data_IF_832654596626
#
_entry.id   IF_832654596626
#
_cell.length_a   1.000
_cell.length_b   1.000
_cell.length_c   1.000
_cell.angle_alpha   90.00
_cell.angle_beta   90.00
_cell.angle_gamma   90.00
#
_symmetry.space_group_name_H-M   'P 1'
#
loop_
_entity.id
_entity.type
_entity.pdbx_description
1 polymer ?
#
# COMPACT_ATOMS: atom_id res chain seq x y z
N UNK A 1 -19.44 4.40 8.03
CA UNK A 1 -19.00 5.67 7.19
C UNK A 1 -17.69 5.08 6.53
N UNK A 2 -17.53 5.01 4.78
CA UNK A 2 -16.24 4.76 4.26
C UNK A 2 -15.04 5.29 4.19
N UNK A 3 -13.73 4.64 4.11
CA UNK A 3 -12.41 5.50 4.87
C UNK A 3 -11.77 4.68 3.63
N UNK A 4 -10.33 5.75 3.20
CA UNK A 4 -9.50 4.93 2.63
C UNK A 4 -8.17 5.34 3.57
N UNK A 5 -7.46 4.09 3.65
CA UNK A 5 -6.22 4.08 4.56
C UNK A 5 -4.90 3.63 3.72
N UNK A 6 -3.97 4.39 3.68
CA UNK A 6 -2.65 4.34 2.92
C UNK A 6 -1.58 4.25 4.10
N UNK A 7 -0.65 3.60 3.61
CA UNK A 7 0.56 3.08 4.75
C UNK A 7 2.08 3.68 3.79
N UNK A 8 3.14 4.57 4.29
CA UNK A 8 4.34 4.60 4.19
C UNK A 8 5.47 4.44 5.07
N UNK A 9 6.51 3.25 4.99
CA UNK A 9 7.10 2.69 5.56
C UNK A 9 8.66 1.73 5.06
N UNK A 10 9.03 1.40 5.99
CA UNK A 10 10.23 0.58 5.70
C UNK A 10 9.93 -0.76 5.45
N UNK A 11 10.81 -1.21 4.31
CA UNK A 11 10.48 -2.47 3.97
C UNK A 11 11.94 -2.88 4.41
N UNK A 12 12.33 -3.65 5.02
CA UNK A 12 13.98 -4.13 5.19
C UNK A 12 14.22 -6.04 5.85
N UNK A 13 15.29 -6.19 5.35
CA UNK A 13 15.13 -7.54 5.81
C UNK A 13 15.03 -8.13 7.16
N UNK A 14 15.07 -7.12 8.16
CA UNK A 14 14.65 -7.70 9.40
C UNK A 14 13.24 -6.81 9.98
N UNK A 15 12.89 -6.78 9.03
CA UNK A 15 11.21 -6.43 9.19
C UNK A 15 10.21 -6.64 7.57
N UNK A 16 9.45 -7.38 7.95
CA UNK A 16 8.52 -7.56 6.64
C UNK A 16 8.07 -6.05 6.18
N UNK A 17 7.83 -5.02 7.13
CA UNK A 17 7.02 -4.31 7.47
C UNK A 17 7.30 -3.04 8.69
N UNK A 18 7.81 -2.15 8.31
CA UNK A 18 8.03 -1.32 9.52
C UNK A 18 6.93 0.25 8.94
N UNK A 19 6.13 0.93 9.93
CA UNK A 19 4.87 1.65 9.05
C UNK A 19 5.31 3.08 9.57
N UNK A 20 5.85 4.22 9.16
CA UNK A 20 6.66 5.56 9.03
C UNK A 20 5.46 6.64 8.69
N UNK A 21 4.64 6.41 7.92
CA UNK A 21 3.58 7.59 7.81
C UNK A 21 2.49 6.85 7.34
N UNK A 22 0.98 6.91 8.03
CA UNK A 22 -0.11 6.47 7.72
C UNK A 22 -1.07 7.82 7.91
N UNK A 23 -2.17 7.51 6.67
CA UNK A 23 -2.94 8.42 6.39
C UNK A 23 -4.56 8.13 6.20
N UNK A 24 -5.68 8.29 6.92
CA UNK A 24 -6.87 8.16 6.66
C UNK A 24 -7.68 9.59 6.45
N UNK A 25 -8.44 9.23 5.00
CA UNK A 25 -8.98 9.47 4.61
C UNK A 25 -10.62 9.46 4.40
N UNK A 26 -11.78 10.29 4.81
CA UNK A 26 -13.25 10.13 4.47
C UNK A 26 -13.78 9.99 2.91
N UNK A 27 -14.11 8.86 2.75
CA UNK A 27 -14.86 9.02 1.53
C UNK A 27 -16.02 10.32 1.05
N UNK A 28 -16.74 9.89 2.13
CA UNK A 28 -17.67 11.17 2.45
C UNK A 28 -17.87 12.43 2.93
N UNK A 29 -16.94 12.09 3.65
CA UNK A 29 -16.14 13.69 4.50
C UNK A 29 -15.26 14.24 4.24
N UNK A 30 -15.41 15.29 4.37
CA UNK A 30 -13.27 16.43 4.21
C UNK A 30 -13.01 16.49 5.44
N UNK A 31 -12.85 15.63 6.16
CA UNK A 31 -11.67 14.90 7.29
C UNK A 31 -10.88 13.70 6.82
N UNK A 32 -9.60 14.79 6.84
CA UNK A 32 -8.35 13.57 6.56
C UNK A 32 -7.52 13.75 7.90
N UNK A 33 -6.80 12.56 8.31
CA UNK A 33 -5.53 12.25 9.12
C UNK A 33 -4.64 12.09 8.78
N UNK A 34 -3.49 12.28 9.50
CA UNK A 34 -2.03 11.46 8.91
C UNK A 34 -1.28 11.72 9.88
N UNK A 35 -0.36 10.54 10.72
CA UNK A 35 0.79 10.80 11.52
C UNK A 35 1.88 10.20 11.42
N UNK A 36 3.33 10.76 12.01
CA UNK A 36 4.43 10.21 11.33
C UNK A 36 4.86 9.51 12.56
N UNK A 37 5.47 7.99 12.72
CA UNK A 37 5.62 7.40 13.47
C UNK A 37 7.31 7.80 14.05
N UNK A 38 7.52 7.47 15.34
CA UNK A 38 8.73 7.43 16.04
C UNK A 38 9.34 6.32 15.59
N UNK A 39 10.88 6.16 15.64
CA UNK A 39 11.11 5.12 15.77
C UNK A 39 11.08 3.78 16.93
N UNK A 40 10.89 2.75 17.05
CA UNK A 40 10.60 1.95 17.65
C UNK A 40 12.27 1.59 18.57
N UNK A 41 13.26 1.98 18.06
CA UNK A 41 14.58 1.93 18.69
C UNK A 41 15.30 2.63 17.83
N UNK A 42 16.34 2.95 18.77
CA UNK A 42 17.61 3.56 17.90
C UNK A 42 18.23 3.53 17.28
N UNK A 43 18.35 4.10 15.88
CA UNK A 43 19.12 3.88 14.64
C UNK A 43 20.77 3.19 14.75
N UNK A 44 21.28 2.92 15.58
CA UNK A 44 22.53 2.45 16.09
C UNK A 44 22.22 1.12 16.62
N UNK A 45 21.33 0.62 16.85
CA UNK A 45 21.28 -0.96 17.33
C UNK A 45 21.01 -1.34 16.16
N UNK A 46 20.30 -0.93 15.13
CA UNK A 46 20.69 -1.85 13.93
C UNK A 46 21.61 -2.51 12.79
N UNK A 47 21.73 -3.61 12.07
CA UNK A 47 22.60 -4.01 11.55
C UNK A 47 22.94 -3.07 10.09
N UNK A 48 24.13 -2.87 9.94
CA UNK A 48 24.87 -2.21 8.50
C UNK A 48 23.95 -2.35 7.14
N UNK A 49 22.98 -3.76 7.54
CA UNK A 49 22.11 -3.75 6.04
C UNK A 49 20.74 -3.38 5.83
N UNK A 50 19.77 -3.20 7.32
CA UNK A 50 19.26 -2.64 7.74
C UNK A 50 19.23 -0.97 7.92
N UNK A 51 20.60 -0.45 8.09
CA UNK A 51 20.71 0.83 8.11
C UNK A 51 20.32 1.53 6.65
N UNK A 52 21.28 0.80 5.82
CA UNK A 52 21.35 0.80 4.49
C UNK A 52 19.90 1.36 4.16
N UNK A 53 19.01 0.47 3.94
CA UNK A 53 16.99 0.26 3.81
C UNK A 53 16.64 1.34 4.66
N UNK A 54 17.05 1.49 5.79
CA UNK A 54 16.38 2.46 6.58
C UNK A 54 16.56 3.99 5.58
N UNK A 55 18.08 4.56 5.22
CA UNK A 55 18.59 5.37 4.69
C UNK A 55 17.98 5.37 3.36
N UNK A 56 18.11 4.56 2.02
CA UNK A 56 17.26 4.41 1.22
C UNK A 56 15.97 5.47 1.09
N UNK A 57 15.17 4.43 1.81
CA UNK A 57 13.60 4.63 2.07
C UNK A 57 13.52 6.29 2.64
N UNK A 58 14.21 6.52 3.65
CA UNK A 58 14.03 7.74 4.02
C UNK A 58 14.71 9.10 3.40
N UNK A 59 15.89 8.69 2.23
CA UNK A 59 15.65 9.74 1.00
C UNK A 59 15.50 9.99 -0.18
N UNK A 60 15.35 8.37 -0.56
CA UNK A 60 14.49 8.01 -1.70
C UNK A 60 13.16 7.67 -1.93
N UNK A 61 12.93 7.44 -0.88
CA UNK A 61 10.85 6.75 -1.20
C UNK A 61 10.22 7.55 -0.25
N UNK A 62 10.27 8.20 1.07
CA UNK A 62 8.73 8.84 1.73
C UNK A 62 9.83 10.35 2.22
N UNK A 63 11.13 9.82 2.21
CA UNK A 63 11.41 11.54 2.37
C UNK A 63 11.82 12.17 3.96
N UNK A 64 11.30 10.73 4.96
CA UNK A 64 11.22 11.09 6.69
C UNK A 64 12.21 10.61 7.15
N UNK A 65 13.04 11.20 7.73
CA UNK A 65 14.27 10.76 8.27
C UNK A 65 13.85 9.44 9.61
N UNK A 66 14.15 8.44 9.81
CA UNK A 66 14.18 7.18 10.85
C UNK A 66 14.33 8.33 12.23
N UNK A 67 14.38 9.21 12.48
CA UNK A 67 14.57 10.18 13.70
C UNK A 67 13.22 11.34 14.13
N UNK A 68 12.37 11.15 12.47
CA UNK A 68 11.61 11.92 12.63
C UNK A 68 10.35 11.29 13.27
N UNK A 69 9.29 11.92 13.63
CA UNK A 69 7.69 10.90 14.30
C UNK A 69 7.43 11.39 15.74
N UNK A 70 6.38 11.76 16.06
CA UNK A 70 5.95 12.15 17.49
C UNK A 70 5.14 10.86 18.16
N UNK A 71 4.67 10.02 17.23
CA UNK A 71 3.68 9.10 17.70
C UNK A 71 4.01 7.63 17.77
N UNK A 72 3.94 7.07 18.90
CA UNK A 72 4.14 5.90 19.44
C UNK A 72 3.72 4.94 18.62
N UNK A 73 4.26 3.90 17.92
CA UNK A 73 3.15 2.61 17.11
C UNK A 73 2.28 2.23 17.89
N UNK A 74 2.21 2.12 18.67
CA UNK A 74 1.15 1.67 20.29
C UNK A 74 -0.29 2.53 20.47
N UNK A 75 0.42 3.99 20.52
CA UNK A 75 -0.65 4.58 20.77
C UNK A 75 -1.43 5.04 18.93
N UNK A 76 -1.18 5.10 18.08
CA UNK A 76 -1.62 5.03 16.71
C UNK A 76 -2.50 3.90 16.55
N UNK A 77 -2.05 2.57 16.95
CA UNK A 77 -2.97 1.24 16.58
C UNK A 77 -4.34 1.68 17.55
N UNK A 78 -4.42 2.22 18.38
CA UNK A 78 -5.21 2.44 19.39
C UNK A 78 -6.19 3.99 19.19
N UNK A 79 -5.43 4.65 18.43
CA UNK A 79 -6.41 6.06 17.34
C UNK A 79 -7.02 5.61 16.39
N UNK A 80 -6.29 4.99 15.46
CA UNK A 80 -6.39 3.89 14.15
C UNK A 80 -8.11 3.02 14.56
N UNK A 81 -7.67 2.01 15.36
CA UNK A 81 -8.74 1.52 15.48
C UNK A 81 -10.04 2.24 15.83
N UNK A 82 -10.14 3.16 16.72
CA UNK A 82 -11.22 4.39 17.51
C UNK A 82 -11.46 4.41 16.27
N UNK A 83 -10.97 5.09 15.34
CA UNK A 83 -11.49 6.07 14.44
C UNK A 83 -12.77 5.22 13.24
N UNK A 84 -12.11 3.84 13.30
CA UNK A 84 -12.29 2.85 12.30
C UNK A 84 -13.08 2.03 12.98
N UNK A 85 -13.98 2.06 13.92
CA UNK A 85 -14.84 1.25 14.76
C UNK A 85 -15.91 1.49 14.39
N UNK A 86 -16.85 2.81 13.43
CA UNK A 86 -18.05 3.46 12.54
C UNK A 86 -17.59 2.85 10.99
N UNK A 87 -16.60 2.46 11.00
CA UNK A 87 -15.98 2.52 9.53
C UNK A 87 -17.08 1.14 8.74
N UNK A 88 -18.34 1.52 7.66
CA UNK A 88 -18.28 0.44 6.80
C UNK A 88 -17.51 -0.67 6.53
N UNK A 89 -16.70 0.02 4.94
CA UNK A 89 -15.42 -0.51 4.59
C UNK A 89 -14.17 1.01 4.99
N UNK A 90 -13.52 -0.08 4.65
CA UNK A 90 -11.73 0.47 4.71
C UNK A 90 -11.18 -0.10 3.00
N UNK A 91 -10.55 1.33 2.56
CA UNK A 91 -10.31 0.76 1.28
C UNK A 91 -8.38 1.11 1.67
N UNK A 92 -7.93 0.22 0.93
CA UNK A 92 -6.12 0.68 0.55
C UNK A 92 -5.79 0.38 -1.04
N UNK A 93 -4.48 1.06 -1.25
CA UNK A 93 -4.35 0.72 -2.71
C UNK A 93 -2.99 -0.04 -2.66
N UNK A 94 -2.19 -0.29 -1.65
CA UNK A 94 -0.57 -1.09 -1.46
C UNK A 94 -0.91 -2.47 -2.30
N UNK A 95 0.66 -2.03 -2.86
CA UNK A 95 1.19 -3.35 -3.56
C UNK A 95 1.97 -4.84 -2.56
N UNK A 96 2.08 -4.35 -1.70
CA UNK A 96 2.95 -4.95 -0.43
C UNK A 96 1.99 -5.76 0.27
N UNK A 97 1.91 -6.90 0.23
CA UNK A 97 1.37 -7.78 1.51
C UNK A 97 0.82 -8.01 2.56
N UNK A 98 2.28 -7.42 2.99
CA UNK A 98 3.04 -6.95 4.18
C UNK A 98 2.61 -5.74 4.98
N UNK A 99 1.58 -5.14 3.71
CA UNK A 99 1.26 -3.48 4.17
C UNK A 99 0.09 -3.88 4.75
N UNK A 100 -0.92 -5.20 3.63
CA UNK A 100 -2.33 -5.30 4.55
C UNK A 100 -2.07 -5.62 5.33
N UNK A 101 -1.14 -7.01 5.61
CA UNK A 101 -1.46 -7.93 6.77
C UNK A 101 -0.73 -6.71 8.10
N UNK A 102 -0.30 -5.89 8.39
CA UNK A 102 -0.29 -5.08 8.95
C UNK A 102 -1.16 -4.41 9.16
N UNK A 103 -2.19 -3.65 8.29
CA UNK A 103 -3.28 -3.18 8.66
C UNK A 103 -4.56 -3.90 9.15
N UNK A 104 -4.47 -5.33 8.51
CA UNK A 104 -5.72 -6.33 9.08
C UNK A 104 -5.53 -6.44 10.49
N UNK A 105 -4.00 -6.82 11.30
CA UNK A 105 -3.69 -6.98 12.10
C UNK A 105 -3.92 -6.02 13.48
N UNK A 106 -3.28 -4.35 12.42
CA UNK A 106 -4.34 -3.22 13.64
C UNK A 106 -5.01 -2.84 13.90
N UNK A 107 -6.08 -3.12 12.39
CA UNK A 107 -7.39 -2.83 12.32
C UNK A 107 -8.44 -4.29 13.22
N UNK A 108 -7.98 -5.45 13.43
CA UNK A 108 -8.33 -6.53 13.72
C UNK A 108 -9.81 -6.92 12.69
N UNK A 109 -9.90 -6.16 11.31
CA UNK A 109 -10.67 -6.77 10.25
C UNK A 109 -10.40 -6.76 8.85
N UNK A 110 -11.38 -7.10 8.22
CA UNK A 110 -10.54 -7.37 6.78
C UNK A 110 -10.49 -5.66 5.99
N UNK A 111 -9.46 -5.18 5.54
CA UNK A 111 -9.27 -4.19 4.51
C UNK A 111 -9.33 -4.28 3.33
N UNK A 112 -10.27 -3.83 2.21
CA UNK A 112 -10.36 -4.25 1.20
C UNK A 112 -9.00 -3.55 -0.20
N UNK A 113 -8.08 -4.08 -0.63
CA UNK A 113 -7.19 -3.61 -1.41
C UNK A 113 -7.45 -3.54 -2.33
N UNK A 114 -7.70 -2.20 -2.63
CA UNK A 114 -8.02 -2.01 -4.59
C UNK A 114 -6.92 -2.01 -5.16
N UNK A 115 -5.58 -2.46 -4.80
CA UNK A 115 -4.45 -2.28 -5.75
C UNK A 115 -4.41 -3.85 -6.66
N UNK A 116 -5.14 -5.15 -5.90
CA UNK A 116 -5.39 -6.35 -6.80
C UNK A 116 -6.17 -6.06 -8.21
N UNK A 117 -6.96 -5.01 -8.23
CA UNK A 117 -7.69 -4.41 -9.34
C UNK A 117 -7.44 -3.63 -10.27
N UNK A 118 -6.67 -2.90 -9.78
CA UNK A 118 -6.08 -1.43 -10.49
C UNK A 118 -5.08 -1.71 -11.36
N UNK A 119 -5.08 -1.15 -12.82
CA UNK A 119 -4.24 -1.03 -13.61
C UNK A 119 -3.18 0.43 -13.41
N UNK A 120 -3.88 1.17 -12.83
CA UNK A 120 -3.27 2.77 -12.54
C UNK A 120 -2.26 3.11 -11.13
N UNK A 121 -1.38 3.43 -11.24
CA UNK A 121 -0.65 3.88 -10.50
C UNK A 121 -0.72 4.89 -9.42
N UNK A 122 -0.29 4.94 -8.31
CA UNK A 122 -0.24 6.61 -7.61
C UNK A 122 0.39 7.80 -8.88
N UNK A 123 1.48 7.81 -9.16
CA UNK A 123 2.13 8.32 -10.29
C UNK A 123 0.39 8.68 -11.40
N UNK A 124 0.46 7.63 -12.19
CA UNK A 124 -0.51 7.83 -13.25
C UNK A 124 -2.03 8.40 -12.81
N UNK A 125 -2.57 8.10 -11.34
CA UNK A 125 -3.63 8.60 -10.95
C UNK A 125 -3.18 10.42 -10.34
N UNK A 126 -1.98 10.76 -9.93
CA UNK A 126 -1.26 11.87 -9.24
C UNK A 126 -1.31 12.60 -11.02
N UNK A 127 -0.79 12.20 -12.15
CA UNK A 127 -0.60 12.85 -13.50
C UNK A 127 -2.23 13.31 -14.04
N UNK A 128 -3.12 12.18 -13.77
CA UNK A 128 -4.65 12.88 -14.35
C UNK A 128 -5.10 13.57 -13.60
N UNK A 129 -5.27 13.88 -11.96
CA UNK A 129 -5.89 14.66 -11.43
C UNK A 129 -5.35 15.62 -10.75
N UNK A 130 -4.16 15.89 -11.40
CA UNK A 130 -3.16 17.02 -11.15
C UNK A 130 -3.19 17.66 -9.69
N UNK A 131 -3.35 16.71 -8.72
CA UNK A 131 -3.08 17.03 -7.07
C UNK A 131 -2.54 16.78 -6.18
N UNK A 132 -1.76 17.43 -5.62
CA UNK A 132 -0.76 17.30 -4.40
C UNK A 132 -1.30 17.73 -3.16
N UNK A 133 -2.21 17.16 -2.68
CA UNK A 133 -2.14 17.29 -1.05
C UNK A 133 -0.99 16.58 -0.26
N UNK A 134 -0.40 17.32 1.07
CA UNK A 134 0.73 16.21 1.45
C UNK A 134 0.70 16.41 2.78
N UNK A 135 0.76 15.64 3.30
CA UNK A 135 1.00 15.66 4.53
C UNK A 135 1.61 16.88 5.22
N UNK A 136 1.43 17.16 6.58
CA UNK A 136 2.08 18.98 6.97
C UNK A 136 3.19 18.51 6.94
N UNK A 137 4.02 17.51 7.38
CA UNK A 137 5.47 16.93 6.86
C UNK A 137 6.32 17.28 5.72
N UNK A 138 5.78 17.26 4.80
CA UNK A 138 5.59 16.95 3.69
C UNK A 138 5.95 18.32 2.89
N UNK A 139 4.58 19.02 3.11
CA UNK A 139 4.49 20.58 3.77
C UNK A 139 5.24 21.51 3.67
N UNK A 140 5.66 20.92 5.35
CA UNK A 140 6.80 22.37 5.81
C UNK A 140 8.31 22.25 4.66
N UNK A 141 8.80 20.53 4.55
CA UNK A 141 9.41 20.38 3.86
C UNK A 141 9.80 20.52 2.34
N UNK A 142 8.48 20.73 1.79
CA UNK A 142 8.56 21.47 0.29
C UNK A 142 9.45 22.57 -0.44
N UNK A 143 10.15 23.37 0.59
CA UNK A 143 10.92 24.08 0.45
C UNK A 143 11.94 24.26 -0.65
N UNK A 144 12.32 22.39 -0.62
CA UNK A 144 13.45 22.13 -1.60
C UNK A 144 12.51 21.30 -2.74
N UNK A 145 12.81 21.55 -4.37
CA UNK A 145 12.50 20.79 -5.34
C UNK A 145 12.28 19.31 -5.21
N UNK A 146 13.50 18.49 -4.27
CA UNK A 146 13.44 17.24 -3.97
C UNK A 146 12.48 16.33 -3.46
N UNK A 147 11.95 17.78 -2.19
CA UNK A 147 10.69 17.10 -1.44
C UNK A 147 9.37 17.24 -2.29
N UNK A 148 8.92 17.00 -3.59
CA UNK A 148 7.85 17.09 -4.41
C UNK A 148 7.84 15.57 -5.04
N UNK A 149 8.98 14.52 -4.80
CA UNK A 149 8.87 13.64 -5.52
C UNK A 149 8.74 12.50 -4.59
N UNK A 150 8.45 12.84 -2.89
CA UNK A 150 8.47 11.77 -2.10
C UNK A 150 6.89 11.25 -1.93
N UNK A 151 6.92 9.81 -1.85
CA UNK A 151 5.58 9.40 -1.30
C UNK A 151 5.42 9.45 -0.20
N UNK A 152 3.96 10.58 -0.11
CA UNK A 152 2.96 11.06 0.77
C UNK A 152 1.85 10.14 1.01
N UNK A 153 1.49 9.21 1.97
CA UNK A 153 0.63 8.25 2.37
C UNK A 153 -0.90 9.09 2.57
N UNK A 154 -0.88 10.61 2.72
CA UNK A 154 -1.86 11.38 2.81
C UNK A 154 -2.20 12.05 0.96
N UNK A 155 -1.04 12.12 0.48
CA UNK A 155 -1.29 12.39 -0.95
C UNK A 155 -2.45 11.22 -1.87
N UNK A 156 -1.76 9.92 -1.48
CA UNK A 156 -2.45 8.89 -2.14
C UNK A 156 -3.50 8.25 -2.03
N UNK A 157 -3.48 8.65 -0.61
CA UNK A 157 -5.26 8.83 -0.22
C UNK A 157 -6.30 9.60 -0.73
N UNK A 158 -5.69 11.04 -0.88
CA UNK A 158 -6.62 12.03 -1.77
C UNK A 158 -6.81 11.46 -3.21
N UNK A 159 -5.51 10.85 -3.66
CA UNK A 159 -5.87 10.58 -5.04
C UNK A 159 -7.08 9.16 -5.54
N UNK A 160 -6.59 8.03 -4.67
CA UNK A 160 -7.63 7.05 -4.50
C UNK A 160 -8.94 7.41 -3.89
N UNK A 161 -9.20 8.35 -3.44
CA UNK A 161 -10.44 9.08 -2.93
C UNK A 161 -11.24 9.50 -4.06
N UNK A 162 -10.18 10.86 -5.11
CA UNK A 162 -10.60 11.04 -6.26
C UNK A 162 -11.17 9.79 -7.41
N UNK A 163 -10.04 8.90 -7.34
CA UNK A 163 -10.96 7.78 -8.47
C UNK A 163 -11.61 7.38 -7.88
N UNK A 164 -11.79 6.73 -6.51
CA UNK A 164 -13.09 6.25 -6.42
C UNK A 164 -14.51 6.53 -6.07
N UNK A 165 -14.44 8.44 -6.07
CA UNK A 165 -15.62 9.12 -7.01
C UNK A 165 -15.93 9.24 -8.16
N UNK A 166 -14.80 8.96 -8.95
CA UNK A 166 -14.66 9.02 -10.50
C UNK A 166 -15.70 7.69 -10.98
N UNK A 167 -14.96 6.55 -10.40
CA UNK A 167 -15.70 5.38 -10.46
C UNK A 167 -16.98 5.43 -10.36
N UNK A 168 -17.27 5.59 -9.18
CA UNK A 168 -18.54 6.22 -8.84
C UNK A 168 -19.69 6.59 -9.45
N UNK A 169 -19.40 7.46 -10.04
CA UNK A 169 -19.84 8.52 -10.57
C UNK A 169 -20.20 7.54 -12.18
N UNK A 170 -18.77 7.12 -12.68
CA UNK A 170 -19.24 6.79 -14.39
C UNK A 170 -20.34 5.43 -14.26
N UNK A 171 -20.46 4.77 -13.06
CA UNK A 171 -21.39 3.80 -12.83
C UNK A 171 -22.50 4.09 -12.30
N UNK A 172 -22.62 4.95 -11.83
CA UNK A 172 -23.89 5.57 -11.42
C UNK A 172 -24.79 6.41 -12.03
N UNK A 173 -24.04 6.73 -13.37
CA UNK A 173 -24.85 7.76 -14.19
C UNK A 173 -25.61 9.36 -13.25
N UNK A 174 -25.19 9.44 -11.89
CA UNK A 174 -25.46 10.64 -11.37
C UNK A 174 -24.31 11.44 -11.07
N UNK A 175 -24.67 12.91 -11.57
CA UNK A 175 -23.68 14.26 -11.10
C UNK A 175 -23.73 13.94 -10.00
N UNK A 176 -24.43 13.52 -8.77
CA UNK A 176 -24.28 14.12 -7.08
C UNK A 176 -23.18 13.42 -6.54
N UNK A 177 -23.01 13.70 -5.41
CA UNK A 177 -22.30 12.86 -4.55
C UNK A 177 -22.46 11.58 -4.33
N UNK A 178 -21.73 10.55 -4.56
CA UNK A 178 -22.00 9.21 -4.37
C UNK A 178 -22.08 8.98 -2.75
N UNK A 179 -23.30 8.33 -2.53
CA UNK A 179 -23.03 7.55 -0.99
C UNK A 179 -22.51 6.46 -1.14
N UNK A 180 -22.12 6.21 0.44
CA UNK A 180 -21.49 4.40 0.55
C UNK A 180 -22.14 3.56 -0.37
N UNK A 181 -23.30 3.35 -0.29
CA UNK A 181 -24.19 2.20 -1.24
C UNK A 181 -24.11 2.14 -2.89
N UNK A 182 -23.70 3.20 -3.09
CA UNK A 182 -23.89 3.75 -4.60
C UNK A 182 -21.86 3.34 -5.29
N UNK A 183 -20.98 3.96 -3.89
CA UNK A 183 -19.84 3.53 -4.01
C UNK A 183 -19.53 1.85 -3.95
N UNK A 184 -20.08 1.19 -2.69
CA UNK A 184 -20.40 -0.20 -3.03
C UNK A 184 -20.81 -1.02 -4.04
N UNK A 185 -21.78 -0.33 -4.36
CA UNK A 185 -22.24 -1.37 -5.54
C UNK A 185 -21.33 -0.81 -7.04
N UNK A 186 -21.11 0.15 -7.25
CA UNK A 186 -20.23 0.81 -8.41
C UNK A 186 -18.88 0.22 -8.59
N UNK A 187 -17.83 0.35 -7.29
CA UNK A 187 -16.84 -0.76 -7.14
C UNK A 187 -17.02 -2.30 -7.52
N UNK A 188 -17.97 -3.08 -6.93
CA UNK A 188 -18.41 -3.58 -7.24
C UNK A 188 -18.55 -4.33 -8.85
N UNK A 189 -19.49 -3.37 -9.45
CA UNK A 189 -19.50 -3.62 -10.78
C UNK A 189 -18.32 -3.50 -11.82
N UNK A 190 -17.35 -2.06 -10.92
CA UNK A 190 -16.08 -1.95 -12.15
C UNK A 190 -15.05 -3.68 -11.68
N UNK A 191 -14.92 -3.83 -10.64
CA UNK A 191 -14.27 -4.72 -10.20
C UNK A 191 -14.70 -5.99 -11.42
N UNK A 192 -16.14 -6.85 -10.98
CA UNK A 192 -16.42 -8.09 -11.89
C UNK A 192 -16.00 -7.74 -14.00
N UNK A 193 -16.42 -6.71 -14.17
CA UNK A 193 -15.96 -5.93 -15.48
C UNK A 193 -14.34 -6.21 -15.93
N UNK A 194 -13.60 -5.55 -15.07
CA UNK A 194 -12.29 -5.45 -15.08
C UNK A 194 -11.44 -6.64 -14.42
N UNK A 195 -12.34 -8.19 -13.74
CA UNK A 195 -11.28 -9.59 -13.68
C UNK A 195 -11.61 -10.04 -14.70
N UNK A 196 -12.60 -9.81 -15.29
CA UNK A 196 -12.94 -10.84 -16.60
C UNK A 196 -11.90 -10.80 -18.06
N UNK A 197 -11.60 -9.02 -17.95
CA UNK A 197 -10.73 -8.99 -18.88
C UNK A 197 -9.03 -9.32 -18.91
N UNK A 198 -8.90 -9.13 -17.25
CA UNK A 198 -7.68 -9.67 -17.20
C UNK A 198 -6.94 -10.93 -16.52
N UNK A 199 -8.18 -11.92 -16.93
CA UNK A 199 -8.14 -13.51 -16.98
C UNK A 199 -8.07 -13.97 -18.61
N UNK A 200 -8.63 -13.11 -19.27
CA UNK A 200 -8.62 -13.31 -20.59
C UNK A 200 -7.16 -12.85 -21.01
N UNK A 201 -6.51 -11.57 -20.86
CA UNK A 201 -4.55 -11.22 -21.79
C UNK A 201 -4.15 -12.23 -20.90
N UNK A 202 -4.29 -12.81 -19.77
CA UNK A 202 -3.21 -13.65 -19.03
C UNK A 202 -3.24 -15.21 -19.54
N UNK A 203 -4.24 -15.56 -19.83
CA UNK A 203 -4.43 -16.76 -20.80
C UNK A 203 -4.12 -16.64 -22.53
N UNK A 204 -4.01 -15.29 -23.17
CA UNK A 204 -3.68 -15.33 -24.19
C UNK A 204 -2.03 -14.85 -24.41
N UNK A 205 -1.46 -14.69 -23.24
CA UNK A 205 0.10 -13.95 -23.35
C UNK A 205 0.61 -15.83 -22.99
N UNK A 206 -0.08 -17.22 -22.41
CA UNK A 206 0.76 -18.17 -22.25
C UNK A 206 0.51 -19.16 -23.55
N UNK A 207 -0.42 -18.87 -24.42
CA UNK A 207 -0.36 -19.59 -25.60
C UNK A 207 0.37 -19.15 -26.95
N UNK A 208 1.82 -18.57 -26.53
CA UNK A 208 2.54 -18.30 -27.60
C UNK A 208 3.87 -18.81 -27.12
N UNK A 209 4.21 -20.08 -27.06
CA UNK A 209 5.56 -20.82 -26.73
C UNK A 209 5.45 -22.34 -26.56
N UNK A 210 5.22 -22.77 -27.96
CA UNK A 210 5.52 -23.93 -28.41
C UNK A 210 5.64 -23.90 -29.75
N UNK A 211 6.86 -23.99 -29.71
CA UNK A 211 7.96 -23.97 -30.79
C UNK A 211 9.16 -24.03 -30.60
N UNK A 212 9.60 -25.21 -29.83
CA UNK A 212 11.14 -25.30 -29.46
C UNK A 212 11.24 -26.77 -29.92
N UNK A 213 12.26 -27.00 -30.79
CA UNK A 213 12.93 -28.36 -31.81
C UNK A 213 13.40 -29.21 -30.71
N UNK A 214 12.47 -30.50 -30.96
CA UNK A 214 13.72 -31.75 -30.29
C UNK A 214 14.93 -31.66 -30.82
N UNK A 215 16.24 -31.37 -30.27
CA UNK A 215 17.34 -32.28 -30.26
C UNK A 215 18.33 -32.70 -29.53
N UNK A 216 17.76 -34.42 -29.26
CA UNK A 216 18.32 -35.21 -28.56
C UNK A 216 19.66 -35.38 -28.04
N UNK A 217 19.98 -35.94 -27.04
CA UNK A 217 21.56 -36.66 -26.54
C UNK A 217 22.65 -36.03 -26.04
N UNK A 218 22.69 -35.80 -24.69
CA UNK A 218 23.98 -37.08 -24.62
C UNK A 218 23.75 -36.50 -22.75
N UNK A 219 23.94 -37.49 -21.65
CA UNK A 219 24.44 -37.65 -20.83
C UNK A 219 25.63 -36.90 -19.54
N UNK A 220 25.24 -36.60 -18.51
CA UNK A 220 26.30 -37.34 -17.52
C UNK A 220 25.31 -36.96 -15.93
N UNK A 221 25.91 -37.91 -15.19
CA UNK A 221 25.41 -38.37 -13.64
C UNK A 221 25.74 -37.62 -12.59
N UNK A 222 25.37 -37.48 -11.39
CA UNK A 222 25.76 -37.45 -10.18
C UNK A 222 25.63 -36.16 -9.78
N UNK A 223 25.17 -35.21 -8.35
CA UNK A 223 25.10 -36.20 -6.95
C UNK A 223 24.04 -35.65 -6.12
N UNK A 224 23.31 -35.97 -5.17
CA UNK A 224 23.50 -35.91 -4.18
C UNK A 224 22.91 -35.05 -3.18
N UNK A 225 21.91 -35.36 -2.73
CA UNK A 225 21.75 -34.86 -0.83
C UNK A 225 20.73 -33.44 -0.25
N UNK A 226 19.73 -33.67 0.36
CA UNK A 226 19.42 -33.27 1.71
C UNK A 226 19.76 -31.62 2.18
N UNK A 227 18.27 -31.20 2.46
CA UNK A 227 17.70 -31.44 3.53
C UNK A 227 16.05 -30.21 4.05
N UNK A 228 15.37 -30.86 4.88
CA UNK A 228 14.32 -29.71 5.61
C UNK A 228 14.86 -29.00 6.69
N UNK A 229 14.77 -27.48 6.64
CA UNK A 229 14.58 -26.89 8.26
C UNK A 229 13.55 -25.49 7.48
N UNK A 230 11.96 -25.64 7.86
CA UNK A 230 12.32 -25.83 9.51
C UNK A 230 11.73 -24.32 9.40
N UNK A 231 10.39 -23.74 9.00
CA UNK A 231 9.89 -22.13 9.00
C UNK A 231 9.72 -21.93 10.58
N UNK A 232 10.72 -21.02 10.97
CA UNK A 232 10.46 -20.65 12.25
C UNK A 232 9.31 -19.25 12.80
N UNK A 233 8.68 -19.02 13.68
CA UNK A 233 7.93 -18.32 13.67
C UNK A 233 8.01 -16.98 14.13
N UNK A 234 8.01 -15.29 13.66
CA UNK A 234 8.10 -14.52 14.03
C UNK A 234 8.24 -14.23 15.58
N UNK A 235 8.96 -13.20 16.13
CA UNK A 235 9.18 -13.25 17.61
C UNK A 235 7.90 -12.49 18.24
N UNK A 236 7.45 -12.14 19.50
CA UNK A 236 6.76 -11.78 20.25
C UNK A 236 7.21 -10.13 20.53
N UNK A 237 5.95 -9.11 21.00
CA UNK A 237 6.73 -8.14 21.61
C UNK A 237 6.03 -7.76 22.98
N UNK A 238 7.32 -7.99 23.46
CA UNK A 238 7.20 -7.87 25.39
C UNK A 238 7.08 -5.99 25.44
#
# INVERSE_FOLDING_TARGET
>A
MDYIIDLQGYICPEFEFLPKEIAVVSLMRHSASSWILSPPNHYHTYEPDVKKCIDLYSLKVHGIRWSEGSVPGEDLCIEIKNMMLSANNIYTFVDSRSKVEFLEWTLGRNVLNLCDFLCSSSSELSREFGFKAACLHHMLKSETKVHREYHCALNNCHLYKKWIIKVARDYSGSPDAPDSGTISRALGHYLRENIEDNLVENMSAVSTEDDVDDDDDDDDAEDDNTSAAGSAPPPAYD
#
